data_IF_121763070650
#
_entry.id   IF_121763070650
#
_cell.length_a   1.000
_cell.length_b   1.000
_cell.length_c   1.000
_cell.angle_alpha   90.00
_cell.angle_beta   90.00
_cell.angle_gamma   90.00
#
_symmetry.space_group_name_H-M   'P 1'
#
loop_
_entity.id
_entity.type
_entity.pdbx_description
1 polymer ?
#
# COMPACT_ATOMS: atom_id res chain seq x y z
N UNK A 1 -46.00 -42.19 6.39
CA UNK A 1 -44.53 -42.62 6.43
C UNK A 1 -43.64 -41.96 5.78
N UNK A 2 -43.13 -41.43 7.12
CA UNK A 2 -41.35 -40.88 6.56
C UNK A 2 -41.23 -39.63 6.45
N UNK A 3 -40.88 -38.79 7.12
CA UNK A 3 -40.62 -37.24 7.53
C UNK A 3 -39.15 -37.69 6.80
N UNK A 4 -38.35 -36.78 5.88
CA UNK A 4 -36.80 -36.36 6.03
C UNK A 4 -36.52 -35.03 6.36
N UNK A 5 -35.97 -34.82 7.40
CA UNK A 5 -35.92 -33.72 8.25
C UNK A 5 -34.29 -32.96 7.66
N UNK A 6 -34.84 -31.81 7.54
CA UNK A 6 -33.85 -31.09 6.39
C UNK A 6 -32.76 -30.38 7.69
N UNK A 7 -31.41 -31.28 7.85
CA UNK A 7 -30.46 -30.73 8.75
C UNK A 7 -30.19 -29.09 8.82
N UNK A 8 -30.39 -28.44 9.50
CA UNK A 8 -29.55 -27.26 9.63
C UNK A 8 -28.08 -26.91 9.60
N UNK A 9 -27.56 -26.68 8.54
CA UNK A 9 -25.84 -26.46 8.74
C UNK A 9 -25.77 -24.74 9.30
N UNK A 10 -25.17 -25.05 10.13
CA UNK A 10 -24.39 -24.05 10.96
C UNK A 10 -23.73 -23.72 10.24
N UNK A 11 -23.34 -22.65 9.77
CA UNK A 11 -22.54 -21.44 9.14
C UNK A 11 -21.94 -21.24 10.35
N UNK A 12 -20.79 -21.33 10.83
CA UNK A 12 -19.79 -21.41 10.76
C UNK A 12 -19.03 -20.37 10.62
N UNK A 13 -18.81 -19.29 10.20
CA UNK A 13 -18.12 -18.36 9.41
C UNK A 13 -16.85 -18.43 10.49
N UNK A 14 -15.86 -18.69 10.08
CA UNK A 14 -14.71 -18.86 10.49
C UNK A 14 -14.00 -17.32 10.40
N UNK A 15 -14.33 -16.80 11.15
CA UNK A 15 -13.07 -15.71 11.22
C UNK A 15 -11.68 -15.43 10.57
N UNK A 16 -11.46 -14.53 9.28
CA UNK A 16 -10.88 -14.45 8.51
C UNK A 16 -9.95 -13.33 9.17
N UNK A 17 -8.82 -14.44 9.32
CA UNK A 17 -7.26 -14.23 10.14
C UNK A 17 -6.96 -12.53 9.69
N UNK A 18 -6.42 -11.58 10.52
CA UNK A 18 -6.22 -10.60 10.42
C UNK A 18 -4.97 -10.35 10.48
N UNK A 19 -3.66 -10.44 9.18
CA UNK A 19 -2.44 -11.02 9.14
C UNK A 19 -2.20 -9.26 9.32
N UNK A 20 -1.18 -9.18 10.15
CA UNK A 20 -0.21 -8.15 10.11
C UNK A 20 1.12 -8.97 9.53
N UNK A 21 1.03 -8.67 7.98
CA UNK A 21 2.55 -8.98 7.70
C UNK A 21 1.95 -11.06 7.31
N UNK A 22 3.32 -11.70 7.33
CA UNK A 22 2.98 -13.03 7.57
C UNK A 22 2.87 -13.56 9.03
N UNK A 23 2.36 -13.10 9.78
CA UNK A 23 2.75 -13.17 11.43
C UNK A 23 1.11 -13.55 11.72
N UNK A 24 0.62 -14.52 12.50
CA UNK A 24 -0.48 -15.15 12.97
C UNK A 24 -0.55 -13.70 13.74
N UNK A 25 -2.07 -13.03 13.90
CA UNK A 25 -2.18 -12.61 15.03
C UNK A 25 -2.36 -13.44 16.41
N UNK A 26 -2.31 -13.50 17.55
CA UNK A 26 -2.74 -13.97 18.84
C UNK A 26 -3.96 -14.07 19.11
N UNK A 27 -4.73 -15.06 19.17
CA UNK A 27 -6.47 -15.15 20.09
C UNK A 27 -7.07 -13.93 20.66
N UNK A 28 -5.97 -13.26 21.84
CA UNK A 28 -6.07 -12.56 22.47
C UNK A 28 -6.50 -11.31 22.24
N UNK A 29 -5.77 -10.70 21.04
CA UNK A 29 -5.43 -9.78 19.97
C UNK A 29 -6.63 -9.74 19.18
N UNK A 30 -6.45 -10.75 18.43
CA UNK A 30 -8.43 -11.05 17.45
C UNK A 30 -9.42 -10.76 17.99
N UNK A 31 -9.47 -11.32 19.75
CA UNK A 31 -11.02 -11.09 19.99
C UNK A 31 -11.02 -9.47 20.10
N UNK A 32 -9.75 -8.79 20.90
CA UNK A 32 -9.58 -7.63 21.37
C UNK A 32 -10.23 -6.34 19.57
N UNK A 33 -9.67 -7.09 18.79
CA UNK A 33 -9.99 -6.38 17.61
C UNK A 33 -11.07 -6.71 17.47
N UNK A 34 -12.05 -7.56 17.05
CA UNK A 34 -13.37 -8.28 16.64
C UNK A 34 -14.17 -7.34 17.97
N UNK A 35 -14.11 -7.08 18.69
CA UNK A 35 -14.91 -6.51 19.96
C UNK A 35 -15.17 -5.33 19.47
N UNK A 36 -13.70 -4.26 19.57
CA UNK A 36 -13.47 -2.74 18.98
C UNK A 36 -14.62 -2.46 17.73
N UNK A 37 -14.02 -3.67 16.44
CA UNK A 37 -14.74 -3.79 15.51
C UNK A 37 -16.35 -3.50 15.65
N UNK A 38 -16.97 -4.85 16.35
CA UNK A 38 -18.61 -4.79 16.47
C UNK A 38 -18.88 -3.69 17.32
N UNK A 39 -18.23 -3.08 18.29
CA UNK A 39 -18.99 -1.92 18.92
C UNK A 39 -19.14 -0.79 18.28
N UNK A 40 -17.83 -0.47 16.88
CA UNK A 40 -17.53 0.46 16.37
C UNK A 40 -18.78 0.47 15.06
N UNK A 41 -19.46 -0.11 14.90
CA UNK A 41 -20.06 -1.08 13.64
C UNK A 41 -21.42 -0.97 14.50
N UNK A 42 -22.12 -1.26 15.20
CA UNK A 42 -22.95 -1.19 15.99
C UNK A 42 -23.52 -0.04 16.14
N UNK A 43 -22.44 0.32 17.01
CA UNK A 43 -23.04 2.23 17.37
C UNK A 43 -22.36 3.12 16.73
N UNK A 44 -22.46 3.80 16.07
CA UNK A 44 -21.76 4.64 14.89
C UNK A 44 -21.47 5.99 15.41
N UNK A 45 -22.11 6.52 16.22
CA UNK A 45 -21.94 7.52 17.61
C UNK A 45 -21.15 7.24 18.67
N UNK A 46 -20.85 5.96 18.57
CA UNK A 46 -20.17 5.64 20.57
C UNK A 46 -18.70 6.45 20.09
N UNK A 47 -18.45 6.71 21.30
CA UNK A 47 -17.18 7.30 21.45
C UNK A 47 -16.09 6.60 22.58
N UNK A 48 -15.16 6.02 22.26
CA UNK A 48 -13.95 5.04 23.22
C UNK A 48 -13.47 6.09 23.72
N UNK A 49 -13.27 5.34 24.84
CA UNK A 49 -12.88 6.44 26.07
C UNK A 49 -11.49 5.53 26.94
N UNK A 50 -11.64 4.32 26.40
CA UNK A 50 -10.60 3.25 27.80
C UNK A 50 -9.98 2.65 26.50
N UNK A 51 -8.88 2.62 25.70
CA UNK A 51 -7.73 2.47 24.70
C UNK A 51 -6.49 2.11 25.08
N UNK A 52 -6.20 3.31 26.07
CA UNK A 52 -4.86 3.24 26.05
C UNK A 52 -4.19 2.36 27.25
N UNK A 53 -4.56 1.63 28.01
CA UNK A 53 -4.78 0.16 28.29
C UNK A 53 -4.64 -0.56 27.91
N UNK A 54 -5.28 -0.61 26.40
CA UNK A 54 -5.19 -1.96 25.60
C UNK A 54 -3.87 -2.20 24.65
N UNK A 55 -3.70 -0.46 24.25
CA UNK A 55 -2.34 -0.18 23.58
C UNK A 55 -1.01 -0.82 24.38
N UNK A 56 -1.53 -0.75 26.09
CA UNK A 56 0.03 -1.02 27.03
C UNK A 56 0.04 -2.49 26.98
N UNK A 57 -1.28 -3.19 26.73
CA UNK A 57 -1.26 -4.47 26.97
C UNK A 57 0.46 -5.39 26.55
N UNK A 58 0.49 -7.06 27.12
CA UNK A 58 1.83 -6.88 26.82
C UNK A 58 1.70 -7.91 25.78
N UNK A 59 0.76 -8.75 25.46
CA UNK A 59 -0.06 -9.13 24.26
C UNK A 59 0.29 -8.41 23.19
N UNK A 60 -0.21 -7.43 22.97
CA UNK A 60 -0.38 -6.53 21.91
C UNK A 60 1.16 -5.70 21.84
N UNK A 61 1.99 -5.28 22.75
CA UNK A 61 3.19 -5.11 22.35
C UNK A 61 4.14 -6.13 21.92
N UNK A 62 4.05 -7.56 22.52
CA UNK A 62 4.77 -8.66 21.84
C UNK A 62 4.25 -8.81 19.86
N UNK A 63 2.88 -8.85 19.96
CA UNK A 63 2.75 -8.73 18.94
C UNK A 63 3.16 -7.50 17.84
N UNK A 64 3.08 -6.41 17.77
CA UNK A 64 3.59 -5.27 17.40
C UNK A 64 4.67 -5.31 17.44
N UNK A 65 6.02 -5.85 18.30
CA UNK A 65 7.20 -5.87 18.12
C UNK A 65 7.32 -6.95 17.06
N UNK A 66 7.00 -7.90 17.22
CA UNK A 66 7.21 -9.39 16.11
C UNK A 66 6.54 -8.56 14.55
N UNK A 67 5.55 -8.02 14.82
CA UNK A 67 5.46 -7.40 13.07
C UNK A 67 6.40 -6.19 12.83
N UNK A 68 6.71 -5.53 13.52
CA UNK A 68 7.96 -4.65 13.64
C UNK A 68 9.30 -5.14 12.85
N UNK A 69 9.22 -6.18 13.39
CA UNK A 69 10.77 -7.26 13.09
C UNK A 69 9.97 -7.60 12.03
N UNK A 70 9.49 -8.82 11.77
CA UNK A 70 9.19 -9.47 9.97
C UNK A 70 9.34 -8.25 9.10
N UNK A 71 8.67 -6.86 9.34
CA UNK A 71 8.79 -5.72 8.21
C UNK A 71 10.41 -5.76 7.78
N UNK A 72 11.05 -5.67 8.91
CA UNK A 72 12.44 -5.35 8.69
C UNK A 72 12.85 -3.73 9.10
N UNK A 73 13.66 -3.20 8.69
CA UNK A 73 14.16 -1.90 8.67
C UNK A 73 15.18 -1.39 9.22
N UNK A 74 15.73 -0.36 8.50
CA UNK A 74 16.85 0.49 9.56
C UNK A 74 16.60 1.05 10.76
N UNK A 75 17.68 1.02 11.77
CA UNK A 75 17.51 1.68 12.66
C UNK A 75 17.06 3.71 12.89
N UNK A 76 16.01 3.83 13.85
CA UNK A 76 16.44 5.26 14.00
C UNK A 76 17.51 6.26 14.31
N UNK A 77 17.12 7.07 14.74
CA UNK A 77 17.80 8.34 15.47
C UNK A 77 18.87 7.42 16.31
N UNK A 78 18.51 6.58 17.43
CA UNK A 78 19.08 6.16 18.39
C UNK A 78 19.89 5.01 18.10
N UNK A 79 19.91 4.91 16.49
CA UNK A 79 21.04 3.87 16.06
C UNK A 79 20.71 2.39 16.62
N UNK A 80 19.41 2.07 17.42
CA UNK A 80 19.58 1.37 17.92
C UNK A 80 18.47 0.09 16.60
N UNK A 81 19.27 -1.31 16.66
CA UNK A 81 18.52 -2.90 15.89
C UNK A 81 17.71 -3.44 17.12
N UNK A 82 17.08 -3.84 15.88
CA UNK A 82 16.46 -5.56 16.56
C UNK A 82 17.52 -6.40 16.85
N UNK A 83 18.36 -7.22 16.25
CA UNK A 83 19.73 -7.49 16.88
C UNK A 83 20.29 -6.99 18.26
N UNK A 84 19.94 -5.90 18.83
CA UNK A 84 20.77 -5.25 20.07
C UNK A 84 19.74 -5.30 20.65
N UNK A 85 18.44 -5.49 20.90
CA UNK A 85 17.25 -5.19 22.06
C UNK A 85 16.96 -7.08 21.94
N UNK A 86 17.29 -8.24 21.05
CA UNK A 86 17.13 -9.56 21.07
C UNK A 86 18.73 -9.47 21.99
N UNK A 87 19.71 -9.13 21.70
CA UNK A 87 21.18 -9.63 22.82
C UNK A 87 20.93 -9.13 23.93
N UNK A 88 19.94 -7.98 24.59
CA UNK A 88 19.57 -7.52 25.79
C UNK A 88 18.64 -8.16 26.40
N UNK A 89 18.21 -8.49 26.03
CA UNK A 89 16.41 -9.33 26.39
C UNK A 89 15.00 -8.63 25.85
N UNK A 90 14.79 -9.16 25.09
CA UNK A 90 13.44 -8.68 24.46
C UNK A 90 12.40 -8.77 25.52
N UNK A 91 11.87 -9.81 26.30
CA UNK A 91 11.23 -9.98 26.80
C UNK A 91 11.27 -8.59 27.69
N UNK A 92 12.36 -8.42 28.47
CA UNK A 92 12.81 -7.30 29.77
C UNK A 92 12.67 -5.71 29.09
N UNK A 93 13.24 -5.86 27.65
CA UNK A 93 12.60 -4.68 27.28
C UNK A 93 11.43 -4.48 26.93
N UNK A 94 10.65 -5.19 26.39
CA UNK A 94 9.12 -5.15 26.46
C UNK A 94 8.26 -4.87 27.72
N UNK A 95 8.70 -5.30 28.74
CA UNK A 95 8.34 -5.23 30.24
C UNK A 95 8.69 -3.80 30.17
N UNK A 96 9.69 -3.40 30.11
CA UNK A 96 10.24 -1.97 30.28
C UNK A 96 9.58 -0.66 29.37
N UNK A 97 8.92 -1.28 28.40
CA UNK A 97 8.69 -0.34 27.26
C UNK A 97 6.80 -0.22 28.19
N UNK A 98 6.18 -1.59 28.27
CA UNK A 98 5.08 -1.37 29.04
C UNK A 98 5.22 -0.83 30.13
N UNK A 99 5.72 -0.63 31.13
CA UNK A 99 6.10 0.41 32.08
C UNK A 99 6.05 1.71 32.06
N UNK A 100 6.69 2.00 30.97
CA UNK A 100 7.12 3.64 30.80
C UNK A 100 5.52 4.13 30.18
N UNK A 101 4.90 3.45 29.03
CA UNK A 101 3.28 3.42 28.61
C UNK A 101 2.68 4.09 29.71
N UNK A 102 2.31 2.46 30.51
CA UNK A 102 1.63 2.62 32.42
C UNK A 102 1.42 4.28 33.00
N UNK A 103 3.02 4.49 33.31
CA UNK A 103 3.43 5.42 33.39
C UNK A 103 3.30 7.00 32.95
N UNK A 104 2.77 6.78 31.92
CA UNK A 104 3.12 7.72 31.08
C UNK A 104 4.22 8.47 30.70
N UNK A 105 5.41 8.06 31.06
CA UNK A 105 6.53 8.59 30.63
C UNK A 105 7.35 8.62 29.15
N UNK A 106 6.46 7.78 28.55
CA UNK A 106 6.72 7.26 26.64
C UNK A 106 6.77 8.94 25.96
N UNK A 107 8.03 9.37 25.91
CA UNK A 107 7.84 10.37 24.77
C UNK A 107 8.93 10.01 23.24
N UNK A 108 7.89 10.11 21.99
CA UNK A 108 8.51 9.84 20.76
C UNK A 108 9.52 10.79 20.83
N UNK A 109 10.79 9.67 19.64
CA UNK A 109 12.17 10.23 19.45
C UNK A 109 11.65 11.33 18.06
N UNK A 110 12.99 11.74 17.57
CA UNK A 110 12.89 12.40 16.46
C UNK A 110 12.62 11.52 15.13
N UNK A 111 12.45 11.67 14.06
CA UNK A 111 12.29 10.96 12.87
C UNK A 111 13.36 11.18 12.44
N UNK A 112 14.30 10.20 11.97
CA UNK A 112 15.17 10.04 10.81
C UNK A 112 14.79 10.42 9.73
N UNK A 113 15.21 11.43 9.51
CA UNK A 113 15.21 11.07 7.72
C UNK A 113 15.67 10.99 6.55
N UNK A 114 15.50 10.30 5.84
CA UNK A 114 16.43 9.19 4.59
C UNK A 114 15.45 10.09 2.96
N UNK A 115 16.19 10.12 2.61
CA UNK A 115 16.05 10.97 0.92
C UNK A 115 15.88 9.11 0.03
N UNK A 116 14.80 8.53 -0.61
CA UNK A 116 14.73 7.67 -1.31
C UNK A 116 14.65 8.65 -2.99
N UNK A 117 15.40 8.20 -3.70
CA UNK A 117 15.28 8.50 -5.09
C UNK A 117 14.09 8.24 -5.79
N UNK A 118 13.21 9.15 -6.74
CA UNK A 118 12.27 8.17 -7.38
C UNK A 118 12.66 8.34 -8.83
N UNK A 119 11.97 7.59 -9.49
CA UNK A 119 12.17 7.23 -11.78
C UNK A 119 12.12 8.59 -12.05
N UNK A 120 11.57 9.80 -11.81
CA UNK A 120 11.60 11.10 -11.80
C UNK A 120 13.16 12.25 -11.64
N UNK A 121 14.22 11.50 -11.42
CA UNK A 121 15.01 12.52 -10.69
C UNK A 121 14.85 12.95 -9.38
N UNK A 122 13.64 13.09 -8.44
CA UNK A 122 13.18 13.83 -8.10
C UNK A 122 13.08 12.79 -6.60
N UNK A 123 13.45 13.71 -5.38
CA UNK A 123 13.78 12.67 -4.05
C UNK A 123 12.36 12.24 -3.52
N UNK A 124 11.80 11.45 -2.94
CA UNK A 124 10.89 11.25 -1.64
C UNK A 124 11.41 11.04 -0.34
N UNK A 125 10.84 12.29 0.80
CA UNK A 125 11.43 11.97 1.69
C UNK A 125 11.06 11.09 2.76
N UNK A 126 11.53 10.04 3.23
CA UNK A 126 11.01 9.04 4.23
C UNK A 126 11.43 9.20 5.40
N UNK A 127 10.74 8.95 6.58
CA UNK A 127 10.81 9.05 8.18
C UNK A 127 10.88 7.90 8.74
N UNK A 128 12.15 7.71 9.41
CA UNK A 128 12.23 6.41 10.07
C UNK A 128 12.00 6.54 11.48
N UNK A 129 10.95 6.43 12.38
CA UNK A 129 10.89 6.37 13.57
C UNK A 129 11.72 5.30 14.00
N UNK A 130 12.50 5.84 15.39
CA UNK A 130 12.69 4.58 16.39
C UNK A 130 11.96 3.26 16.42
N UNK A 131 12.96 2.10 16.95
CA UNK A 131 11.50 1.14 16.76
C UNK A 131 11.19 0.84 18.39
N UNK A 132 11.23 1.61 19.29
CA UNK A 132 10.44 1.88 20.01
C UNK A 132 9.35 2.60 19.73
N UNK A 133 9.30 3.56 19.35
CA UNK A 133 8.15 4.11 18.34
C UNK A 133 7.41 3.45 17.34
N UNK A 134 8.13 2.90 16.85
CA UNK A 134 7.19 1.65 15.60
C UNK A 134 6.41 0.78 16.38
N UNK A 135 7.44 0.18 17.76
CA UNK A 135 6.05 -0.87 18.14
C UNK A 135 5.34 -0.01 18.48
N UNK A 136 5.54 1.34 19.43
CA UNK A 136 4.29 2.08 20.37
C UNK A 136 3.11 2.39 19.51
N UNK A 137 3.79 2.96 17.99
CA UNK A 137 2.49 3.39 17.08
C UNK A 137 2.09 1.83 16.36
N UNK A 138 2.65 1.00 16.46
CA UNK A 138 1.81 -0.36 15.65
C UNK A 138 0.70 -0.84 16.97
N UNK A 139 1.13 -1.32 17.74
CA UNK A 139 0.26 -1.25 18.92
C UNK A 139 -0.88 -0.03 18.93
N UNK A 140 -1.00 0.99 18.89
CA UNK A 140 -2.03 2.16 19.06
C UNK A 140 -2.48 1.76 17.68
N UNK A 141 -1.78 0.96 16.50
CA UNK A 141 -2.81 1.13 15.67
C UNK A 141 -3.86 -0.75 15.22
N UNK A 142 -2.99 -1.95 15.98
CA UNK A 142 -3.71 -2.71 16.40
C UNK A 142 -5.03 -2.35 17.01
N UNK A 143 -5.05 -1.85 18.00
CA UNK A 143 -6.17 -1.14 19.12
C UNK A 143 -7.08 0.51 17.63
N UNK A 144 -6.61 1.17 17.09
CA UNK A 144 -7.62 2.22 16.34
C UNK A 144 -7.80 1.50 15.14
N UNK A 145 -7.00 0.90 14.49
CA UNK A 145 -7.91 0.38 13.05
C UNK A 145 -8.69 -0.19 12.98
N UNK A 146 -9.34 -1.62 13.95
CA UNK A 146 -10.69 -1.75 14.02
C UNK A 146 -11.81 -0.86 14.06
N UNK A 147 -11.38 0.15 14.65
CA UNK A 147 -12.50 0.86 15.09
C UNK A 147 -13.01 2.06 13.95
N UNK A 148 -11.99 2.31 13.44
CA UNK A 148 -11.52 3.45 12.04
C UNK A 148 -12.27 2.27 11.10
N UNK A 149 -12.11 1.37 10.29
CA UNK A 149 -12.54 0.41 9.79
C UNK A 149 -13.82 0.58 9.50
N UNK A 150 -14.31 0.43 10.34
CA UNK A 150 -16.09 0.31 10.80
C UNK A 150 -16.57 1.94 10.03
N UNK A 151 -15.72 2.76 10.15
CA UNK A 151 -15.92 4.37 9.53
C UNK A 151 -15.51 4.60 8.01
N UNK A 152 -15.06 4.07 7.71
CA UNK A 152 -14.35 3.99 6.12
C UNK A 152 -15.06 3.82 5.44
N UNK A 153 -14.89 4.66 4.00
CA UNK A 153 -16.13 4.72 3.12
C UNK A 153 -15.04 3.77 2.36
N UNK A 154 -16.39 3.33 1.20
CA UNK A 154 -16.64 1.88 0.53
C UNK A 154 -15.66 2.38 -0.83
N UNK A 155 -15.45 3.18 -0.94
CA UNK A 155 -14.55 4.19 -2.41
C UNK A 155 -13.16 4.36 -2.05
N UNK A 156 -12.60 3.95 -0.37
CA UNK A 156 -11.40 3.70 -0.04
C UNK A 156 -10.48 2.46 -0.17
N UNK A 157 -9.64 2.00 -0.40
CA UNK A 157 -9.12 0.90 -0.92
C UNK A 157 -7.70 0.75 -0.20
N UNK A 158 -7.19 1.60 -0.22
CA UNK A 158 -5.37 1.44 0.45
C UNK A 158 -5.59 1.00 2.41
N UNK A 159 -4.56 0.72 2.65
CA UNK A 159 -4.09 0.12 3.92
C UNK A 159 -5.67 -0.74 4.69
N UNK A 160 -6.27 -1.29 3.93
CA UNK A 160 -7.67 -1.74 4.73
C UNK A 160 -6.90 -3.39 4.18
N UNK A 161 -7.32 -4.04 5.49
CA UNK A 161 -7.16 -5.57 5.89
C UNK A 161 -7.79 -6.45 4.34
N UNK A 162 -9.26 -6.40 4.14
CA UNK A 162 -10.05 -6.73 2.98
C UNK A 162 -10.20 -6.10 1.30
N UNK A 163 -8.98 -5.09 1.31
CA UNK A 163 -9.17 -4.47 -0.01
C UNK A 163 -7.54 -4.26 -0.39
N UNK A 164 -7.48 -4.40 -1.88
CA UNK A 164 -6.39 -4.25 -2.34
C UNK A 164 -6.15 -3.11 -3.47
N UNK A 165 -4.84 -2.98 -4.11
CA UNK A 165 -5.32 -2.71 -5.25
C UNK A 165 -5.78 -2.81 -6.23
N UNK A 166 -5.86 -4.53 -6.86
CA UNK A 166 -6.85 -5.21 -6.88
C UNK A 166 -8.41 -4.97 -7.55
N UNK A 167 -8.82 -4.70 -6.04
CA UNK A 167 -10.17 -4.37 -6.19
C UNK A 167 -10.41 -2.73 -6.19
N UNK A 168 -9.54 -2.18 -6.30
CA UNK A 168 -9.49 -0.60 -6.87
C UNK A 168 -9.36 -0.36 -8.26
N UNK A 169 -8.83 -1.30 -9.20
CA UNK A 169 -8.81 -1.53 -10.16
C UNK A 169 -9.45 -2.30 -10.88
N UNK A 170 -10.38 -3.31 -10.38
CA UNK A 170 -11.83 -3.47 -11.18
C UNK A 170 -12.83 -3.17 -11.10
N UNK A 171 -12.96 -2.26 -9.63
CA UNK A 171 -13.62 -1.03 -9.64
C UNK A 171 -14.18 0.21 -10.75
N UNK A 172 -12.62 0.47 -11.16
CA UNK A 172 -12.61 1.29 -12.25
C UNK A 172 -13.10 0.71 -13.39
N UNK A 173 -12.59 -0.29 -13.20
CA UNK A 173 -12.90 -1.48 -15.12
C UNK A 173 -14.69 -1.35 -14.94
N UNK A 174 -14.93 -2.03 -13.94
CA UNK A 174 -16.40 -1.93 -13.51
C UNK A 174 -17.33 -0.28 -14.32
N UNK A 175 -16.59 0.48 -13.30
CA UNK A 175 -17.09 1.73 -13.61
C UNK A 175 -17.13 2.46 -15.48
N UNK A 176 -15.88 2.31 -16.34
CA UNK A 176 -15.20 2.65 -17.22
C UNK A 176 -16.62 1.52 -18.27
N UNK A 177 -16.92 0.28 -18.17
CA UNK A 177 -17.48 -0.66 -18.77
C UNK A 177 -19.46 -0.18 -18.39
N UNK A 178 -19.43 0.17 -17.47
CA UNK A 178 -21.07 0.85 -16.96
C UNK A 178 -20.99 2.79 -17.93
N UNK A 179 -20.16 2.70 -18.24
CA UNK A 179 -20.52 3.61 -18.76
C UNK A 179 -19.75 5.07 -18.48
N UNK A 180 -19.42 4.80 -17.28
CA UNK A 180 -18.66 6.15 -16.72
C UNK A 180 -16.85 6.69 -17.46
N UNK A 181 -17.23 7.05 -18.40
CA UNK A 181 -16.13 7.37 -19.23
C UNK A 181 -15.34 8.37 -19.17
N UNK A 182 -15.50 9.40 -18.57
CA UNK A 182 -14.82 10.48 -18.74
C UNK A 182 -14.54 10.35 -17.05
N UNK A 183 -12.90 10.49 -17.26
CA UNK A 183 -12.16 10.17 -15.91
C UNK A 183 -11.11 11.39 -15.78
N UNK A 184 -11.41 11.49 -14.43
CA UNK A 184 -10.56 12.65 -13.45
C UNK A 184 -9.36 11.54 -12.81
N UNK A 185 -8.17 11.94 -13.57
CA UNK A 185 -7.27 11.18 -13.07
C UNK A 185 -6.57 12.46 -12.11
N UNK A 186 -6.45 12.13 -10.75
CA UNK A 186 -5.93 13.19 -10.04
C UNK A 186 -4.65 13.12 -8.61
N UNK A 187 -3.77 13.99 -8.95
CA UNK A 187 -2.40 13.88 -8.54
C UNK A 187 -2.46 14.74 -7.33
N UNK A 188 -2.24 14.47 -5.76
CA UNK A 188 -2.68 15.46 -5.21
C UNK A 188 -0.69 15.45 -4.65
N UNK A 189 -0.86 16.99 -4.52
CA UNK A 189 0.81 17.61 -3.92
C UNK A 189 0.89 17.14 -3.01
N UNK A 190 2.20 16.71 -2.30
CA UNK A 190 2.46 16.22 -1.27
C UNK A 190 1.47 16.17 0.19
N UNK A 191 0.72 15.17 -0.09
CA UNK A 191 -0.51 14.78 0.70
C UNK A 191 -0.10 14.75 1.58
N UNK A 192 0.86 13.97 2.19
CA UNK A 192 1.24 13.37 3.51
C UNK A 192 1.52 14.50 4.41
N UNK A 193 2.52 15.37 3.96
CA UNK A 193 2.82 16.18 4.17
C UNK A 193 1.84 17.72 4.35
N UNK A 194 0.98 17.68 3.71
CA UNK A 194 0.25 19.25 3.69
C UNK A 194 -1.60 18.68 4.62
N UNK A 195 -1.30 17.60 5.38
CA UNK A 195 -2.63 17.24 5.97
C UNK A 195 -2.66 18.47 7.36
N UNK A 196 -3.67 19.10 7.58
CA UNK A 196 -3.46 20.16 8.78
C UNK A 196 -3.59 19.12 10.12
N UNK A 197 -3.41 19.06 10.88
CA UNK A 197 -3.22 18.39 12.06
C UNK A 197 -4.43 18.68 12.96
N UNK A 198 -4.88 19.67 12.97
CA UNK A 198 -6.01 20.23 14.11
C UNK A 198 -7.24 19.77 13.49
N UNK A 199 -7.63 19.68 12.08
CA UNK A 199 -8.65 19.05 10.83
C UNK A 199 -8.66 17.48 11.38
N UNK A 200 -6.85 16.55 11.41
CA UNK A 200 -7.00 15.64 11.42
C UNK A 200 -7.40 15.44 12.74
N UNK A 201 -6.80 16.19 13.74
CA UNK A 201 -7.59 15.28 15.13
C UNK A 201 -8.75 15.48 15.54
N UNK A 202 -9.06 16.38 14.54
CA UNK A 202 -11.58 16.35 14.60
C UNK A 202 -11.64 15.30 14.16
N UNK A 203 -10.79 14.70 13.28
CA UNK A 203 -11.36 13.32 12.55
C UNK A 203 -10.93 12.59 13.77
N UNK A 204 -9.68 12.22 14.45
CA UNK A 204 -9.68 11.45 14.99
C UNK A 204 -10.39 11.24 16.25
N UNK A 205 -10.69 12.14 16.79
CA UNK A 205 -11.56 12.97 18.20
C UNK A 205 -13.09 12.33 18.07
N UNK A 206 -13.44 12.42 16.52
CA UNK A 206 -15.11 12.09 16.12
C UNK A 206 -15.19 10.70 17.07
N UNK A 207 -14.06 9.63 16.86
CA UNK A 207 -14.66 8.34 17.96
C UNK A 207 -13.50 7.78 19.37
N UNK A 208 -12.79 8.29 19.58
CA UNK A 208 -11.61 8.50 20.11
C UNK A 208 -11.86 9.79 21.03
N UNK A 209 -12.00 9.95 22.38
CA UNK A 209 -11.72 10.58 23.65
C UNK A 209 -11.00 9.83 24.69
N UNK A 210 -10.36 8.99 24.30
CA UNK A 210 -9.63 8.73 25.25
C UNK A 210 -8.33 9.80 25.22
N UNK A 211 -7.89 10.74 26.49
CA UNK A 211 -7.17 11.75 26.30
C UNK A 211 -5.52 11.25 26.13
N UNK A 212 -4.97 10.25 26.70
CA UNK A 212 -3.84 9.47 26.93
C UNK A 212 -3.58 9.39 25.26
N UNK A 213 -4.58 8.65 24.25
CA UNK A 213 -4.43 8.17 22.68
C UNK A 213 -4.10 9.30 21.79
N UNK A 214 -5.21 10.47 22.03
CA UNK A 214 -4.67 11.79 21.86
C UNK A 214 -3.71 12.51 21.85
N UNK A 215 -3.11 12.02 22.84
CA UNK A 215 -2.19 13.21 23.16
C UNK A 215 -0.91 12.43 22.64
N UNK A 216 -0.84 10.96 22.77
CA UNK A 216 0.33 9.99 21.63
C UNK A 216 -0.04 10.08 20.62
N UNK A 217 -1.12 10.45 19.45
CA UNK A 217 -1.31 10.81 17.92
C UNK A 217 -0.78 12.24 17.84
N UNK A 218 -0.85 13.36 18.80
CA UNK A 218 -0.81 14.28 19.17
C UNK A 218 1.30 14.79 18.71
N UNK A 219 1.78 14.01 19.99
CA UNK A 219 3.06 13.88 19.61
C UNK A 219 3.70 13.47 18.66
N UNK A 220 3.44 12.24 18.06
CA UNK A 220 4.13 11.63 16.61
C UNK A 220 3.50 12.65 15.29
N UNK A 221 2.36 13.30 15.66
CA UNK A 221 2.95 14.16 14.55
C UNK A 221 3.04 15.86 14.64
N UNK A 222 3.52 15.56 15.68
CA UNK A 222 5.11 17.25 16.26
C UNK A 222 6.40 16.22 16.25
N UNK A 223 6.62 15.50 16.49
CA UNK A 223 8.12 15.10 16.89
C UNK A 223 8.61 15.51 15.88
N UNK A 224 10.49 16.02 16.39
CA UNK A 224 10.91 16.40 15.44
C UNK A 224 11.47 15.51 14.13
N UNK A 225 12.06 16.12 13.14
CA UNK A 225 12.80 15.36 12.33
C UNK A 225 13.92 15.74 12.22
N UNK A 226 14.58 14.59 12.26
CA UNK A 226 16.57 14.68 11.89
C UNK A 226 17.20 14.22 10.59
N UNK A 227 17.84 14.92 10.28
CA UNK A 227 18.44 14.78 8.96
C UNK A 227 19.89 14.82 9.16
N UNK A 228 20.97 14.36 8.46
CA UNK A 228 22.17 14.08 8.08
C UNK A 228 22.32 14.66 7.07
N UNK A 229 23.29 15.68 7.17
CA UNK A 229 24.12 16.55 5.96
C UNK A 229 24.98 15.81 5.09
N UNK A 230 25.37 14.58 5.79
CA UNK A 230 26.31 13.61 4.72
C UNK A 230 27.81 13.53 5.20
N UNK A 231 28.29 15.24 6.19
CA UNK A 231 29.12 15.38 6.95
C UNK A 231 29.76 15.14 8.09
N UNK A 232 28.19 13.93 8.99
CA UNK A 232 28.40 14.56 10.04
C UNK A 232 27.59 15.16 11.33
N UNK A 233 26.99 16.06 10.51
CA UNK A 233 26.26 17.21 10.94
C UNK A 233 24.63 16.61 11.11
N UNK A 234 24.02 16.52 12.27
CA UNK A 234 22.51 16.38 12.28
C UNK A 234 21.86 17.62 12.28
N UNK A 235 20.77 17.78 11.52
CA UNK A 235 20.02 18.91 11.55
C UNK A 235 18.90 18.50 12.04
N UNK A 236 18.46 18.92 12.95
CA UNK A 236 16.85 18.88 13.54
C UNK A 236 15.92 19.82 13.24
N UNK A 237 14.81 19.30 12.85
CA UNK A 237 13.90 20.56 12.41
C UNK A 237 12.60 20.28 13.68
N UNK A 238 12.07 20.88 13.54
CA UNK A 238 10.45 21.09 14.29
C UNK A 238 9.24 21.48 13.39
N UNK A 239 9.34 21.50 11.93
CA UNK A 239 8.44 22.24 10.85
C UNK A 239 7.22 21.80 10.71
N UNK A 240 6.95 20.54 10.60
CA UNK A 240 5.91 19.79 10.88
C UNK A 240 4.63 20.31 12.22
N UNK A 241 5.55 20.58 13.45
CA UNK A 241 4.71 20.81 14.57
C UNK A 241 4.52 22.79 14.22
N UNK A 242 5.62 23.37 14.04
CA UNK A 242 5.45 24.61 13.90
C UNK A 242 4.45 24.93 12.57
N UNK A 243 4.38 24.47 11.66
CA UNK A 243 3.61 24.42 10.73
C UNK A 243 2.31 23.92 10.90
N UNK A 244 1.78 22.93 11.87
CA UNK A 244 0.73 22.55 12.11
C UNK A 244 0.15 21.43 11.02
N UNK A 245 0.68 21.14 10.43
CA UNK A 245 1.02 20.11 9.27
C UNK A 245 1.83 18.91 8.66
N UNK A 246 1.28 17.98 7.94
CA UNK A 246 2.43 17.03 8.10
C UNK A 246 2.09 15.77 8.58
N UNK A 247 2.41 14.60 7.85
CA UNK A 247 2.30 13.20 8.85
C UNK A 247 3.61 12.85 8.27
N UNK A 248 4.25 12.01 9.10
CA UNK A 248 5.77 11.16 9.07
C UNK A 248 5.23 10.52 7.97
N UNK A 249 5.91 10.16 6.53
CA UNK A 249 5.89 8.90 5.51
C UNK A 249 7.05 8.06 5.65
N UNK A 250 6.62 6.77 6.12
CA UNK A 250 7.06 5.78 6.37
C UNK A 250 6.97 5.56 8.20
N UNK A 251 6.26 6.33 9.09
CA UNK A 251 5.77 6.00 9.97
C UNK A 251 4.42 4.68 10.48
N UNK A 252 4.31 3.70 11.22
CA UNK A 252 3.25 2.77 10.91
C UNK A 252 1.85 3.33 11.07
N UNK A 253 1.81 4.63 12.35
CA UNK A 253 0.17 4.92 12.65
C UNK A 253 -0.26 5.80 11.22
N UNK A 254 0.43 6.49 9.91
CA UNK A 254 0.37 7.48 9.18
C UNK A 254 -0.83 6.79 7.94
N UNK A 255 -0.80 5.67 7.63
CA UNK A 255 -1.23 5.11 6.66
C UNK A 255 -3.05 5.61 6.96
N UNK A 256 -3.60 4.96 8.41
CA UNK A 256 -4.26 5.00 9.55
C UNK A 256 -4.82 6.57 9.49
N UNK A 257 -4.30 7.37 9.32
CA UNK A 257 -4.55 8.64 9.79
C UNK A 257 -4.31 9.31 8.20
N UNK A 258 -3.53 9.27 7.48
CA UNK A 258 -4.08 9.38 6.18
C UNK A 258 -5.45 9.42 5.15
N UNK A 259 -5.77 7.79 6.01
CA UNK A 259 -6.82 7.29 5.36
C UNK A 259 -8.24 8.14 6.18
N UNK A 260 -7.90 8.43 7.20
CA UNK A 260 -8.76 8.98 8.24
C UNK A 260 -9.41 10.81 7.58
N UNK A 261 -8.59 11.09 7.03
CA UNK A 261 -8.39 12.73 6.36
C UNK A 261 -9.16 12.32 5.49
N UNK A 262 -8.42 11.68 4.40
CA UNK A 262 -9.14 11.04 2.89
C UNK A 262 -10.70 11.08 2.61
N UNK A 263 -10.98 10.60 4.42
CA UNK A 263 -12.45 10.26 4.22
C UNK A 263 -13.50 11.65 4.32
N UNK A 264 -12.49 12.68 5.00
CA UNK A 264 -13.18 13.89 4.32
C UNK A 264 -13.81 14.24 3.52
N UNK A 265 -13.29 14.01 2.36
CA UNK A 265 -13.30 14.52 0.76
C UNK A 265 -14.16 13.49 0.39
N UNK A 266 -14.03 12.00 0.54
CA UNK A 266 -15.26 11.19 0.20
C UNK A 266 -16.52 11.34 0.96
N UNK A 267 -16.65 11.87 2.25
CA UNK A 267 -17.70 12.70 3.01
C UNK A 267 -18.63 13.57 2.23
N UNK A 268 -17.71 14.95 1.93
CA UNK A 268 -17.59 15.84 1.67
C UNK A 268 -18.41 16.09 -0.07
N UNK A 269 -17.69 14.87 -0.67
CA UNK A 269 -18.46 14.58 -1.91
C UNK A 269 -19.37 13.89 -2.27
N UNK A 270 -20.31 13.18 -1.17
CA UNK A 270 -21.07 12.64 -1.04
C UNK A 270 -22.48 13.77 -0.27
N UNK A 271 -22.10 14.19 0.25
CA UNK A 271 -22.97 15.58 1.07
C UNK A 271 -23.12 16.12 0.13
N UNK A 272 -22.32 17.23 -0.81
CA UNK A 272 -22.88 17.62 -1.84
C UNK A 272 -23.86 17.49 -2.83
N UNK A 273 -23.72 16.05 -2.81
CA UNK A 273 -24.62 14.87 -3.87
C UNK A 273 -23.80 15.13 -5.21
N UNK A 274 -22.19 15.49 -5.19
CA UNK A 274 -21.77 15.14 -6.53
C UNK A 274 -22.10 13.57 -7.55
N UNK A 275 -22.14 12.65 -6.62
CA UNK A 275 -22.20 11.55 -7.14
C UNK A 275 -23.66 11.52 -7.84
N UNK A 276 -24.80 11.76 -7.22
CA UNK A 276 -25.99 12.24 -8.16
C UNK A 276 -25.63 13.08 -9.00
N UNK A 277 -25.12 14.13 -8.91
CA UNK A 277 -25.14 15.20 -9.72
C UNK A 277 -24.49 15.11 -10.86
N UNK A 278 -23.85 14.38 -10.93
CA UNK A 278 -22.47 14.34 -12.30
C UNK A 278 -22.35 12.76 -12.87
N UNK A 279 -23.19 11.81 -11.86
CA UNK A 279 -22.45 10.30 -11.88
C UNK A 279 -21.32 10.20 -11.80
N UNK A 280 -20.73 10.54 -10.50
CA UNK A 280 -19.36 10.50 -10.69
C UNK A 280 -19.03 9.90 -9.34
N UNK A 281 -18.33 8.75 -9.61
CA UNK A 281 -17.47 7.33 -8.32
C UNK A 281 -15.99 7.80 -8.61
N UNK A 282 -15.95 7.98 -7.09
CA UNK A 282 -14.76 8.27 -6.46
C UNK A 282 -13.90 6.66 -6.00
N UNK A 283 -12.97 6.64 -6.67
CA UNK A 283 -11.78 5.13 -6.64
C UNK A 283 -10.46 6.08 -5.77
N UNK A 284 -10.46 5.18 -4.54
CA UNK A 284 -8.97 6.63 -3.89
C UNK A 284 -8.15 5.29 -3.23
N UNK A 285 -7.02 5.26 -3.66
CA UNK A 285 -6.22 5.00 -3.64
C UNK A 285 -4.81 5.27 -2.55
N UNK A 286 -4.37 5.32 -1.19
CA UNK A 286 -4.00 6.74 -0.82
C UNK A 286 -3.87 7.62 -0.99
N UNK A 287 -3.19 8.82 -1.78
CA UNK A 287 -2.78 9.30 -2.57
C UNK A 287 -3.29 9.62 -4.17
N UNK A 288 -3.68 8.17 -4.97
CA UNK A 288 -4.24 7.97 -5.53
C UNK A 288 -5.31 8.50 -5.75
N UNK A 289 -6.27 9.49 -6.75
CA UNK A 289 -7.67 9.73 -6.91
C UNK A 289 -7.80 9.47 -7.97
N UNK A 290 -9.02 8.69 -8.57
CA UNK A 290 -9.19 8.97 -9.84
C UNK A 290 -11.00 9.03 -9.19
N UNK A 291 -11.56 9.49 -10.09
CA UNK A 291 -13.21 10.28 -9.97
C UNK A 291 -13.65 9.55 -11.61
N UNK A 292 -14.59 8.47 -11.85
CA UNK A 292 -15.39 8.03 -12.96
C UNK A 292 -16.37 8.80 -12.94
N UNK A 293 -16.63 9.64 -14.16
CA UNK A 293 -18.12 10.50 -14.43
C UNK A 293 -18.38 9.51 -15.69
N UNK A 294 -19.90 9.60 -15.75
CA UNK A 294 -20.68 9.72 -17.03
C UNK A 294 -21.29 11.14 -17.82
N UNK A 295 -21.47 11.68 -17.08
CA UNK A 295 -21.35 13.07 -17.86
C UNK A 295 -20.93 14.65 -16.57
N UNK A 296 -20.34 15.57 -17.45
CA UNK A 296 -20.63 16.62 -16.34
C UNK A 296 -18.99 16.61 -15.79
N UNK A 297 -18.18 16.17 -16.69
CA UNK A 297 -16.76 15.87 -16.09
C UNK A 297 -16.24 17.31 -15.62
N UNK A 298 -16.19 18.42 -16.63
CA UNK A 298 -15.52 19.52 -16.24
C UNK A 298 -15.88 19.85 -14.72
N UNK A 299 -17.25 19.46 -14.47
CA UNK A 299 -18.47 20.19 -13.26
C UNK A 299 -17.56 19.50 -12.24
N UNK A 300 -17.44 18.35 -12.06
CA UNK A 300 -16.94 17.19 -11.35
C UNK A 300 -15.54 17.71 -10.69
N UNK A 301 -14.78 18.10 -12.01
CA UNK A 301 -13.47 18.15 -11.60
C UNK A 301 -12.96 19.77 -10.38
N UNK A 302 -14.26 20.60 -11.07
CA UNK A 302 -14.16 21.96 -10.49
C UNK A 302 -14.79 21.80 -9.05
N UNK A 303 -15.69 20.74 -8.56
CA UNK A 303 -16.52 20.41 -7.25
C UNK A 303 -15.18 19.72 -6.79
N UNK A 304 -14.59 18.61 -7.27
CA UNK A 304 -13.35 17.78 -6.44
C UNK A 304 -12.27 19.22 -6.03
N UNK A 305 -11.54 20.27 -7.12
CA UNK A 305 -10.76 21.09 -6.78
C UNK A 305 -11.60 21.97 -5.12
N UNK A 306 -12.99 22.29 -5.21
CA UNK A 306 -13.63 23.39 -4.30
C UNK A 306 -13.13 22.37 -2.67
N UNK A 307 -13.76 21.13 -2.97
CA UNK A 307 -13.98 20.19 -1.69
C UNK A 307 -12.15 20.22 -1.42
N UNK A 308 -11.11 19.81 -2.01
CA UNK A 308 -9.82 20.26 -1.91
C UNK A 308 -9.38 21.21 -1.24
N UNK A 309 -9.60 22.42 -1.84
CA UNK A 309 -9.05 23.46 -0.98
C UNK A 309 -9.67 23.77 0.20
N UNK A 310 -11.03 23.37 0.70
CA UNK A 310 -11.71 23.41 1.68
C UNK A 310 -10.87 22.38 2.72
N UNK A 311 -10.50 21.50 2.51
CA UNK A 311 -9.81 20.71 2.82
C UNK A 311 -8.27 21.26 2.94
N UNK A 312 -7.66 21.91 2.47
CA UNK A 312 -6.02 22.86 2.45
C UNK A 312 -5.45 21.71 2.14
N UNK A 313 -5.92 21.21 0.91
CA UNK A 313 -5.35 19.96 0.20
C UNK A 313 -5.10 20.68 -1.71
N UNK A 314 -3.41 20.33 -1.90
CA UNK A 314 -3.30 20.76 -3.18
C UNK A 314 -3.48 20.02 -3.71
N UNK A 315 -4.28 20.22 -5.02
CA UNK A 315 -4.33 19.87 -6.18
C UNK A 315 -3.54 19.76 -7.42
N UNK A 316 -2.41 19.22 -8.21
CA UNK A 316 -1.19 18.92 -8.66
C UNK A 316 -1.75 19.22 -10.44
N UNK A 317 -2.00 20.60 -10.77
CA UNK A 317 -2.48 20.71 -11.98
C UNK A 317 -1.87 20.20 -13.56
N UNK A 318 -0.64 19.92 -13.49
CA UNK A 318 0.47 19.36 -14.55
C UNK A 318 -0.01 18.13 -14.54
N UNK A 319 -0.29 17.62 -13.07
CA UNK A 319 -0.83 15.88 -13.24
C UNK A 319 -1.85 15.46 -13.46
N UNK A 320 -2.84 16.55 -13.00
CA UNK A 320 -4.32 16.25 -12.86
C UNK A 320 -5.24 16.79 -14.49
N UNK A 321 -5.59 15.30 -14.95
CA UNK A 321 -6.07 15.11 -16.46
C UNK A 321 -7.41 14.96 -16.38
N UNK A 322 -8.33 15.22 -17.18
CA UNK A 322 -9.49 14.49 -17.39
C UNK A 322 -9.09 13.75 -19.08
N UNK A 323 -9.59 12.44 -19.06
CA UNK A 323 -9.52 11.19 -20.02
C UNK A 323 -10.49 11.10 -19.96
N UNK A 324 -10.90 11.36 -21.87
CA UNK A 324 -12.33 10.41 -22.51
C UNK A 324 -11.98 9.26 -22.58
N UNK A 325 -12.39 8.08 -22.14
CA UNK A 325 -12.23 6.74 -23.03
C UNK A 325 -13.70 6.47 -23.69
N UNK A 326 -13.20 5.92 -24.60
CA UNK A 326 -12.28 4.98 -25.17
C UNK A 326 -11.14 5.69 -26.12
N UNK A 327 -11.14 7.04 -26.38
CA UNK A 327 -10.69 7.85 -26.94
C UNK A 327 -8.94 8.01 -26.55
N UNK A 328 -9.14 7.84 -25.21
CA UNK A 328 -7.68 8.22 -24.68
C UNK A 328 -7.54 7.30 -23.33
N UNK A 329 -6.45 7.35 -23.16
CA UNK A 329 -5.78 6.29 -21.78
C UNK A 329 -5.06 6.84 -20.42
N UNK A 330 -5.42 6.41 -19.49
CA UNK A 330 -4.68 6.97 -18.33
C UNK A 330 -4.28 5.56 -17.65
N UNK A 331 -3.53 5.98 -16.71
CA UNK A 331 -2.75 4.87 -15.88
C UNK A 331 -3.03 5.11 -14.27
N UNK A 332 -3.71 4.07 -13.78
CA UNK A 332 -3.70 3.78 -12.41
C UNK A 332 -3.19 2.29 -11.72
N UNK A 333 -2.66 2.66 -10.93
CA UNK A 333 -1.82 1.70 -10.10
C UNK A 333 -1.18 0.30 -10.66
N UNK A 334 -0.22 1.27 -11.93
CA UNK A 334 0.25 0.96 -12.66
C UNK A 334 -0.39 -0.19 -13.75
N UNK A 335 -1.64 -0.09 -13.84
CA UNK A 335 -2.35 -0.58 -15.09
C UNK A 335 -3.00 0.54 -15.56
N UNK A 336 -2.94 0.07 -17.07
CA UNK A 336 -3.54 1.26 -17.99
C UNK A 336 -4.85 0.80 -18.52
N UNK A 337 -5.40 1.25 -18.60
CA UNK A 337 -7.13 1.78 -18.76
C UNK A 337 -7.52 1.89 -20.37
N UNK A 338 -8.17 1.51 -21.06
CA UNK A 338 -8.62 2.10 -22.37
C UNK A 338 -9.14 0.98 -23.99
N UNK A 339 -9.11 1.74 -24.63
CA UNK A 339 -9.55 0.68 -25.86
C UNK A 339 -8.45 -0.51 -26.26
N UNK A 340 -9.11 -1.77 -25.91
CA UNK A 340 -8.50 -3.02 -26.08
C UNK A 340 -9.19 -3.37 -27.50
N UNK A 341 -8.55 -4.41 -28.38
CA UNK A 341 -9.61 -5.18 -29.26
C UNK A 341 -9.41 -6.81 -28.73
N UNK A 342 -10.30 -7.69 -29.12
CA UNK A 342 -10.59 -8.90 -28.81
C UNK A 342 -9.46 -9.76 -30.04
N UNK A 343 -8.76 -10.42 -29.93
CA UNK A 343 -7.79 -11.64 -30.74
C UNK A 343 -8.87 -12.20 -31.81
N UNK A 344 -10.40 -12.79 -30.69
CA UNK A 344 -11.11 -14.09 -31.15
C UNK A 344 -12.08 -13.05 -32.13
N UNK A 345 -12.89 -11.67 -31.75
CA UNK A 345 -13.61 -11.49 -32.60
C UNK A 345 -13.30 -9.73 -33.25
N UNK A 346 -12.30 -9.58 -32.89
CA UNK A 346 -11.45 -8.12 -33.51
C UNK A 346 -12.26 -6.77 -32.81
N UNK A 347 -13.08 -6.94 -32.19
CA UNK A 347 -13.98 -6.29 -31.42
C UNK A 347 -13.34 -5.59 -30.47
N UNK A 348 -13.88 -4.13 -30.51
CA UNK A 348 -13.24 -3.46 -29.24
C UNK A 348 -13.60 -3.40 -28.18
N UNK A 349 -13.02 -3.15 -27.22
CA UNK A 349 -13.69 -3.19 -25.62
C UNK A 349 -12.52 -2.38 -24.98
N UNK A 350 -13.49 -2.06 -23.51
CA UNK A 350 -12.37 -1.68 -22.80
C UNK A 350 -11.69 -2.35 -21.82
N UNK A 351 -10.38 -2.09 -22.19
CA UNK A 351 -9.77 -3.41 -21.37
C UNK A 351 -8.64 -2.55 -20.10
N UNK A 352 -7.76 -3.54 -19.07
CA UNK A 352 -7.16 -2.96 -18.57
C UNK A 352 -5.92 -3.87 -18.69
N UNK A 353 -4.92 -3.20 -18.70
CA UNK A 353 -3.11 -4.09 -18.69
C UNK A 353 -2.36 -3.64 -18.12
N UNK A 354 -1.15 -4.22 -18.09
CA UNK A 354 -0.16 -3.70 -17.62
C UNK A 354 0.06 -2.29 -18.31
N UNK A 355 0.88 -1.26 -17.48
CA UNK A 355 1.06 -0.08 -18.09
C UNK A 355 2.95 -0.02 -18.75
N UNK A 356 3.07 0.28 -19.54
CA UNK A 356 4.18 0.71 -20.25
C UNK A 356 5.55 1.00 -19.14
N UNK A 357 5.26 1.68 -18.53
CA UNK A 357 5.99 1.98 -17.07
C UNK A 357 6.48 0.71 -16.64
N UNK A 358 5.18 0.04 -16.31
CA UNK A 358 5.68 -1.10 -15.35
C UNK A 358 6.16 -1.79 -16.01
N UNK A 359 6.08 -2.63 -17.02
CA UNK A 359 6.45 -2.80 -17.96
C UNK A 359 8.50 -2.89 -18.33
N UNK A 360 8.60 -1.91 -18.26
CA UNK A 360 9.61 -1.03 -18.40
C UNK A 360 11.09 -1.06 -17.28
N UNK A 361 9.67 -0.72 -16.15
CA UNK A 361 10.43 -1.11 -14.64
C UNK A 361 10.73 -2.80 -14.29
N UNK A 362 10.19 -3.29 -14.76
CA UNK A 362 10.40 -4.70 -14.67
C UNK A 362 11.62 -5.50 -15.61
N UNK A 363 12.01 -4.73 -17.36
CA UNK A 363 12.48 -5.37 -17.95
C UNK A 363 14.07 -4.55 -17.53
N UNK A 364 14.00 -3.04 -16.74
CA UNK A 364 15.39 -2.75 -16.35
C UNK A 364 15.65 -3.81 -15.34
N UNK A 365 15.18 -3.49 -14.42
CA UNK A 365 15.11 -4.40 -13.07
C UNK A 365 15.60 -6.18 -13.53
N UNK A 366 15.21 -6.82 -14.51
CA UNK A 366 15.75 -8.07 -15.21
C UNK A 366 17.19 -8.03 -15.57
N UNK A 367 17.27 -6.68 -16.28
CA UNK A 367 18.73 -6.66 -16.90
C UNK A 367 19.63 -5.61 -15.77
N UNK A 368 19.54 -5.10 -14.58
CA UNK A 368 20.52 -5.22 -13.76
C UNK A 368 20.39 -6.72 -12.59
N UNK A 369 19.69 -7.37 -12.59
CA UNK A 369 20.31 -8.96 -12.15
C UNK A 369 21.04 -9.34 -13.13
N UNK A 370 21.18 -9.20 -14.52
CA UNK A 370 21.86 -10.40 -15.51
C UNK A 370 22.58 -8.84 -15.70
N UNK A 371 23.37 -8.23 -14.87
CA UNK A 371 24.09 -7.27 -15.61
C UNK A 371 25.60 -8.34 -15.80
N UNK A 372 26.70 -7.67 -16.21
CA UNK A 372 27.99 -8.54 -16.85
C UNK A 372 28.61 -7.94 -15.13
N UNK A 373 29.01 -7.65 -14.44
CA UNK A 373 29.03 -7.50 -13.06
C UNK A 373 29.04 -8.05 -12.23
N UNK A 374 27.84 -9.07 -12.32
CA UNK A 374 27.19 -10.28 -11.57
C UNK A 374 27.56 -11.59 -12.18
N UNK A 375 28.32 -11.52 -13.26
CA UNK A 375 28.98 -13.11 -13.52
C UNK A 375 29.71 -13.68 -13.01
N UNK A 376 30.29 -13.19 -11.27
CA UNK A 376 30.83 -14.06 -10.42
C UNK A 376 29.71 -14.93 -9.88
N UNK A 377 28.25 -14.17 -9.83
CA UNK A 377 27.34 -15.37 -8.82
C UNK A 377 26.94 -16.50 -9.40
N UNK A 378 26.59 -17.50 -8.63
CA UNK A 378 25.90 -18.82 -9.35
C UNK A 378 24.89 -18.60 -9.99
N UNK A 379 24.32 -19.74 -10.82
CA UNK A 379 23.56 -19.58 -11.90
C UNK A 379 22.26 -19.42 -11.35
N UNK A 380 22.13 -20.33 -10.34
CA UNK A 380 20.64 -20.89 -9.68
C UNK A 380 20.05 -19.66 -8.80
N UNK A 381 21.06 -19.21 -7.99
CA UNK A 381 21.01 -17.73 -7.21
C UNK A 381 20.26 -16.67 -8.33
N UNK A 382 21.13 -16.37 -9.24
CA UNK A 382 20.64 -15.57 -10.39
C UNK A 382 19.19 -16.07 -10.54
N UNK A 383 18.94 -16.61 -11.14
CA UNK A 383 17.70 -17.62 -11.17
C UNK A 383 16.72 -17.41 -10.38
N UNK A 384 16.79 -17.66 -8.92
CA UNK A 384 16.07 -17.57 -8.24
C UNK A 384 15.91 -16.35 -7.56
N UNK A 385 16.36 -15.14 -7.68
CA UNK A 385 16.55 -14.04 -7.92
C UNK A 385 15.39 -13.28 -9.03
N UNK A 386 15.50 -13.79 -10.11
CA UNK A 386 14.58 -13.64 -11.49
C UNK A 386 13.29 -13.85 -11.52
N UNK A 387 13.21 -15.22 -10.88
CA UNK A 387 11.91 -16.07 -10.54
C UNK A 387 11.13 -15.29 -9.62
N UNK A 388 11.90 -14.48 -8.04
CA UNK A 388 10.97 -14.22 -7.23
C UNK A 388 10.30 -12.42 -7.98
N UNK A 389 11.38 -12.05 -8.58
CA UNK A 389 10.80 -10.59 -9.41
C UNK A 389 9.50 -11.17 -10.48
N UNK A 390 9.79 -12.27 -11.20
CA UNK A 390 8.81 -12.43 -11.98
C UNK A 390 7.22 -12.63 -11.41
N UNK A 391 8.23 -13.61 -10.54
CA UNK A 391 6.82 -14.35 -9.70
C UNK A 391 5.68 -13.12 -9.10
N UNK A 392 6.49 -11.84 -8.09
CA UNK A 392 5.60 -11.14 -7.81
C UNK A 392 4.96 -9.81 -8.50
N UNK A 393 5.54 -9.88 -9.91
CA UNK A 393 4.94 -9.37 -10.45
C UNK A 393 4.18 -9.59 -11.43
N UNK A 394 3.93 -11.28 -11.50
CA UNK A 394 2.78 -11.40 -12.15
C UNK A 394 1.84 -11.72 -11.20
N UNK A 395 1.68 -11.79 -10.01
CA UNK A 395 0.94 -11.86 -9.06
C UNK A 395 0.41 -10.42 -9.00
N UNK A 396 0.75 -9.47 -8.91
CA UNK A 396 0.36 -8.16 -9.01
C UNK A 396 -0.49 -7.86 -10.57
N UNK A 397 0.01 -7.66 -11.66
CA UNK A 397 -0.09 -7.67 -12.60
C UNK A 397 -0.59 -9.03 -13.53
N UNK A 398 -1.46 -9.63 -13.04
CA UNK A 398 -2.41 -10.34 -13.36
C UNK A 398 -4.03 -9.96 -13.87
N UNK A 399 -4.44 -8.96 -14.12
CA UNK A 399 -5.86 -8.60 -14.35
C UNK A 399 -6.23 -8.11 -16.16
N UNK A 400 -6.91 -8.23 -16.58
CA UNK A 400 -7.34 -8.64 -18.05
C UNK A 400 -6.31 -9.10 -18.91
N UNK A 401 -6.22 -8.60 -20.10
CA UNK A 401 -5.24 -9.27 -20.83
C UNK A 401 -3.56 -9.34 -20.52
N UNK A 402 -3.50 -9.65 -20.09
CA UNK A 402 -1.87 -9.54 -19.78
C UNK A 402 -0.89 -10.04 -20.83
N UNK A 403 -1.26 -11.41 -21.43
CA UNK A 403 -0.44 -12.30 -22.36
C UNK A 403 0.43 -11.66 -23.13
N UNK A 404 0.16 -10.41 -23.60
CA UNK A 404 1.55 -9.68 -24.76
C UNK A 404 2.77 -9.21 -23.22
N UNK A 405 2.31 -8.25 -22.17
CA UNK A 405 3.11 -8.18 -21.78
C UNK A 405 4.24 -9.34 -21.27
N UNK A 406 3.29 -10.62 -20.60
CA UNK A 406 3.83 -11.42 -20.43
C UNK A 406 4.89 -11.89 -21.03
N UNK A 407 4.58 -12.49 -22.53
CA UNK A 407 5.47 -12.63 -23.57
C UNK A 407 6.83 -11.66 -23.49
N UNK A 408 6.41 -10.20 -23.80
CA UNK A 408 7.06 -9.21 -23.66
C UNK A 408 8.41 -9.54 -22.87
N UNK A 409 8.30 -9.56 -21.23
CA UNK A 409 8.96 -10.18 -20.55
C UNK A 409 9.45 -10.91 -20.25
N UNK A 410 8.84 -12.21 -20.59
CA UNK A 410 9.31 -13.91 -20.59
C UNK A 410 10.13 -13.71 -21.79
N UNK A 411 10.43 -12.98 -22.85
CA UNK A 411 11.48 -13.00 -24.05
C UNK A 411 12.66 -12.36 -23.38
N UNK A 412 12.51 -11.25 -22.84
CA UNK A 412 13.79 -10.44 -22.25
C UNK A 412 14.14 -11.30 -21.47
N UNK A 413 13.77 -11.87 -20.32
CA UNK A 413 14.57 -12.52 -19.26
C UNK A 413 15.24 -14.06 -20.06
N UNK A 414 14.53 -14.41 -20.75
CA UNK A 414 15.36 -15.25 -21.34
C UNK A 414 16.38 -14.76 -22.34
N UNK A 415 15.95 -13.68 -23.25
CA UNK A 415 17.64 -13.30 -23.96
C UNK A 415 18.63 -12.40 -22.99
N UNK A 416 18.73 -12.31 -21.39
CA UNK A 416 19.25 -11.77 -20.88
C UNK A 416 19.80 -12.35 -20.04
N UNK A 417 19.36 -13.87 -19.30
CA UNK A 417 20.22 -14.60 -18.65
C UNK A 417 20.81 -15.35 -19.37
N UNK A 418 20.72 -15.93 -21.29
CA UNK A 418 21.52 -16.62 -22.09
C UNK A 418 22.41 -15.84 -22.44
N UNK A 419 22.26 -14.23 -22.06
CA UNK A 419 23.74 -13.70 -22.77
C UNK A 419 24.42 -13.45 -21.29
N UNK A 420 24.10 -13.74 -20.34
CA UNK A 420 24.73 -13.65 -19.04
C UNK A 420 25.46 -14.46 -18.94
N UNK A 421 24.73 -15.93 -18.93
CA UNK A 421 25.25 -17.32 -19.27
C UNK A 421 26.54 -17.67 -20.22
N UNK A 422 26.24 -17.18 -21.53
CA UNK A 422 27.50 -16.62 -22.18
C UNK A 422 28.78 -16.66 -21.76
N UNK A 423 28.72 -14.77 -21.20
CA UNK A 423 29.11 -14.31 -20.85
C UNK A 423 30.33 -15.02 -19.25
N UNK A 424 29.43 -15.40 -18.30
CA UNK A 424 29.66 -16.38 -17.17
C UNK A 424 31.12 -17.27 -17.78
N UNK A 425 30.50 -18.22 -18.83
CA UNK A 425 31.19 -19.57 -19.51
C UNK A 425 31.85 -18.87 -20.32
N UNK A 426 32.13 -17.98 -21.36
CA UNK A 426 33.51 -17.67 -22.33
C UNK A 426 32.58 -18.67 -23.49
N UNK A 427 31.42 -18.15 -23.66
CA UNK A 427 30.52 -18.99 -24.71
C UNK A 427 30.58 -17.82 -25.36
N UNK A 428 30.89 -18.37 -26.94
CA UNK A 428 30.77 -17.24 -28.09
C UNK A 428 29.56 -17.21 -28.69
N UNK A 429 28.93 -16.20 -29.50
CA UNK A 429 27.63 -16.33 -30.20
C UNK A 429 26.81 -15.94 -29.40
N UNK A 430 25.63 -16.28 -29.65
CA UNK A 430 24.44 -16.05 -29.05
C UNK A 430 24.01 -16.96 -27.99
N UNK A 431 24.43 -18.48 -27.71
CA UNK A 431 24.06 -19.08 -26.82
C UNK A 431 23.32 -20.19 -27.14
N UNK A 432 22.31 -20.03 -27.80
CA UNK A 432 21.11 -20.42 -28.19
C UNK A 432 21.23 -22.10 -28.36
N UNK A 433 22.03 -22.44 -29.15
CA UNK A 433 22.53 -23.75 -29.30
C UNK A 433 22.93 -24.57 -27.49
N UNK A 434 23.84 -23.68 -27.24
CA UNK A 434 24.69 -23.97 -25.75
C UNK A 434 23.42 -23.52 -24.33
N UNK A 435 22.43 -23.00 -24.72
CA UNK A 435 21.47 -22.56 -23.60
C UNK A 435 20.23 -22.58 -24.65
N UNK A 436 19.55 -23.82 -24.89
CA UNK A 436 18.57 -23.54 -25.53
C UNK A 436 17.46 -23.23 -24.31
N UNK A 437 15.95 -23.01 -24.83
CA UNK A 437 14.71 -22.90 -24.42
C UNK A 437 14.73 -23.64 -22.90
N UNK A 438 14.91 -24.81 -23.44
CA UNK A 438 14.44 -26.56 -22.37
C UNK A 438 15.77 -26.04 -21.41
N UNK A 439 16.80 -26.41 -21.82
CA UNK A 439 17.72 -26.30 -20.82
C UNK A 439 16.91 -24.66 -19.32
N UNK A 440 17.12 -23.28 -20.08
CA UNK A 440 16.52 -22.18 -19.07
C UNK A 440 15.39 -22.53 -18.46
N UNK A 441 14.31 -23.46 -19.19
CA UNK A 441 13.18 -23.90 -17.52
C UNK A 441 13.66 -25.17 -17.18
N UNK A 442 13.81 -26.24 -17.96
CA UNK A 442 14.26 -27.51 -17.13
C UNK A 442 15.07 -27.62 -16.25
N UNK A 443 16.31 -27.11 -16.75
CA UNK A 443 17.52 -27.63 -15.73
C UNK A 443 17.76 -26.20 -15.39
N UNK A 444 17.23 -24.86 -15.38
CA UNK A 444 17.91 -23.92 -14.56
C UNK A 444 16.91 -23.16 -13.74
N UNK A 445 15.25 -24.39 -13.78
CA UNK A 445 14.19 -23.64 -13.12
C UNK A 445 13.43 -22.29 -13.53
N UNK A 446 13.87 -21.23 -14.43
CA UNK A 446 13.12 -20.38 -14.58
C UNK A 446 11.82 -20.41 -14.92
N UNK A 447 11.33 -19.47 -14.40
CA UNK A 447 10.25 -19.24 -14.45
C UNK A 447 9.48 -18.92 -15.58
N UNK A 448 8.55 -19.73 -16.70
CA UNK A 448 7.68 -19.38 -17.93
C UNK A 448 6.62 -18.83 -17.70
N UNK A 449 6.67 -17.14 -18.01
CA UNK A 449 5.27 -16.47 -17.52
C UNK A 449 4.53 -16.55 -18.30
N UNK A 450 4.43 -16.61 -19.72
CA UNK A 450 3.40 -16.96 -20.25
C UNK A 450 2.17 -18.65 -20.09
N UNK A 451 2.39 -19.47 -19.78
CA UNK A 451 2.30 -20.74 -19.17
C UNK A 451 1.03 -20.31 -17.70
N UNK A 452 1.49 -18.65 -17.02
CA UNK A 452 0.46 -18.49 -15.64
C UNK A 452 -0.51 -18.55 -16.28
N UNK A 453 -0.80 -17.65 -17.51
CA UNK A 453 -1.64 -16.91 -17.87
C UNK A 453 -2.69 -18.14 -18.04
N UNK A 454 -2.45 -19.52 -18.09
CA UNK A 454 -3.87 -20.83 -18.41
C UNK A 454 -4.33 -20.91 -16.74
N UNK A 455 -3.81 -20.30 -16.01
CA UNK A 455 -4.66 -20.59 -14.62
C UNK A 455 -5.48 -19.02 -14.09
N UNK A 456 -5.43 -17.97 -14.87
CA UNK A 456 -5.95 -17.13 -14.71
C UNK A 456 -7.37 -17.00 -15.55
N UNK A 457 -8.07 -16.80 -14.84
CA UNK A 457 -9.58 -16.91 -14.97
C UNK A 457 -10.10 -15.96 -16.75
N UNK A 458 -9.36 -14.67 -16.29
CA UNK A 458 -9.41 -13.64 -16.99
C UNK A 458 -8.69 -13.46 -17.93
N UNK A 459 -7.47 -13.73 -17.82
CA UNK A 459 -6.45 -14.16 -18.81
C UNK A 459 -6.67 -14.63 -20.13
N UNK A 460 -7.90 -15.14 -20.30
CA UNK A 460 -8.47 -15.97 -21.45
C UNK A 460 -9.16 -14.96 -22.42
N UNK A 461 -9.92 -13.86 -21.79
CA UNK A 461 -10.43 -13.22 -22.56
C UNK A 461 -10.47 -11.80 -23.99
#
# INVERSE_FOLDING_TARGET
>A
MEGRGLGSRSTQEVGKDRRLGNLQTPISVQKLQTALHAKAKEEPGYRFYLLYDKICRQDVLEHAYRSCKANKGSAGVDGVRFEDIEASGEEEWLGELAERLKKKDYRPEAVKRVWIPKPNGKQRPLGIPTITDRVVQTAAMIVLDPIFEADLQTEQYAYRAERGAHDAVREVHRLLTTGHQNVIDADLSGYFDSIPHKELMKSVARRIVDRHVLHLIKQWLEAPVEEDDGHGHRRRTTSSRDAGRGIPQGAPISPLLSNLYMRRFILGWKQWGCERRWSAHIVNYADDLVICCKYRADEAMNGMRSIMEKLRLTVNDDKTHLCRIPQERFDFLGYTFGRCYSRVTGRAYIGTRPSKKSIKRMVDSITEETDRRRTLLDAEYVVGRLNRKLTGWANYFCLGPVSPAYQAINTHVMQRLRRWLCRKHKVQGSGRTRYPDQYLYEVLGLINLPRRTHDLPWAKA
#
